data_IF_004323688863
#
_entry.id   IF_004323688863
#
_cell.length_a   1.000
_cell.length_b   1.000
_cell.length_c   1.000
_cell.angle_alpha   90.00
_cell.angle_beta   90.00
_cell.angle_gamma   90.00
#
_symmetry.space_group_name_H-M   'P 1'
#
loop_
_entity.id
_entity.type
_entity.pdbx_description
1 polymer ?
#
# COMPACT_ATOMS: atom_id res chain seq x y z
N UNK A 1 47.86 -13.83 0.02
CA UNK A 1 47.72 -15.62 -0.28
C UNK A 1 46.40 -15.68 -0.57
N UNK A 2 45.66 -15.65 -1.82
CA UNK A 2 44.57 -15.96 -2.66
C UNK A 2 44.21 -17.18 -2.76
N UNK A 3 43.07 -17.53 -2.21
CA UNK A 3 42.24 -18.48 -2.04
C UNK A 3 41.52 -18.64 -3.44
N UNK A 4 41.89 -19.51 -4.68
CA UNK A 4 40.96 -19.87 -5.92
C UNK A 4 40.07 -20.79 -5.27
N UNK A 5 38.43 -20.84 -5.44
CA UNK A 5 37.65 -21.78 -5.32
C UNK A 5 37.26 -22.11 -6.91
N UNK A 6 37.44 -22.68 -7.36
CA UNK A 6 36.57 -23.38 -8.83
C UNK A 6 35.45 -24.30 -8.60
N UNK A 7 34.40 -24.19 -9.14
CA UNK A 7 33.24 -24.31 -9.28
C UNK A 7 32.72 -24.80 -10.69
N UNK A 8 33.21 -26.43 -10.81
CA UNK A 8 32.59 -27.24 -11.71
C UNK A 8 31.06 -27.11 -12.07
N UNK A 9 30.77 -26.86 -13.15
CA UNK A 9 29.64 -26.58 -13.81
C UNK A 9 28.91 -28.44 -14.04
N UNK A 10 27.91 -28.72 -13.70
CA UNK A 10 27.23 -29.95 -14.33
C UNK A 10 26.08 -29.57 -15.11
N UNK A 11 25.61 -30.03 -16.02
CA UNK A 11 25.16 -29.62 -17.17
C UNK A 11 24.05 -31.16 -16.81
N UNK A 12 23.05 -31.41 -16.69
CA UNK A 12 22.46 -32.06 -16.81
C UNK A 12 20.87 -32.22 -17.67
N UNK A 13 21.14 -32.39 -19.19
CA UNK A 13 20.07 -32.59 -19.77
C UNK A 13 18.93 -33.55 -19.30
N UNK A 14 17.77 -33.49 -19.60
CA UNK A 14 16.61 -34.46 -18.81
C UNK A 14 15.77 -33.93 -20.58
N UNK A 15 15.98 -35.20 -21.11
CA UNK A 15 15.07 -35.33 -22.47
C UNK A 15 13.44 -36.23 -21.46
N UNK A 16 12.35 -35.39 -22.42
CA UNK A 16 10.89 -35.59 -21.79
C UNK A 16 10.66 -36.16 -23.16
N UNK A 17 10.53 -37.25 -23.25
CA UNK A 17 9.15 -38.41 -23.97
C UNK A 17 7.83 -37.79 -24.26
N UNK A 18 7.23 -37.36 -24.82
CA UNK A 18 5.72 -36.73 -25.01
C UNK A 18 5.13 -38.06 -25.45
N UNK A 19 3.97 -39.12 -24.13
CA UNK A 19 3.64 -40.17 -25.31
C UNK A 19 2.24 -39.81 -24.96
N UNK A 20 1.46 -39.29 -26.14
CA UNK A 20 0.25 -39.27 -26.92
C UNK A 20 -1.14 -40.12 -26.24
N UNK A 21 -2.13 -40.32 -25.55
CA UNK A 21 -3.08 -41.18 -25.28
C UNK A 21 -4.23 -40.04 -25.44
N UNK A 22 -4.95 -40.61 -26.86
CA UNK A 22 -6.18 -40.43 -26.90
C UNK A 22 -7.30 -41.36 -26.11
N UNK A 23 -8.21 -41.11 -25.15
CA UNK A 23 -9.48 -40.92 -24.96
C UNK A 23 -10.91 -40.35 -25.20
N UNK A 24 -11.58 -40.67 -25.81
CA UNK A 24 -13.42 -39.60 -26.16
C UNK A 24 -14.10 -40.40 -24.84
N UNK A 25 -14.97 -39.16 -24.26
CA UNK A 25 -15.98 -39.29 -23.86
C UNK A 25 -16.64 -38.52 -22.50
N UNK A 26 -17.28 -37.97 -22.72
CA UNK A 26 -18.03 -37.66 -21.66
C UNK A 26 -18.29 -35.96 -21.15
N UNK A 27 -19.24 -35.06 -21.99
CA UNK A 27 -20.03 -33.88 -21.75
C UNK A 27 -20.70 -34.19 -20.42
N UNK A 28 -21.26 -32.98 -19.65
CA UNK A 28 -20.82 -31.54 -19.25
C UNK A 28 -21.34 -31.76 -17.94
N UNK A 29 -20.00 -30.61 -17.20
CA UNK A 29 -20.62 -30.15 -16.21
C UNK A 29 -19.80 -28.68 -15.78
N UNK A 30 -20.90 -27.88 -15.94
CA UNK A 30 -20.73 -26.25 -16.13
C UNK A 30 -20.60 -25.98 -14.54
N UNK A 31 -19.16 -25.91 -14.04
CA UNK A 31 -19.15 -25.54 -12.71
C UNK A 31 -18.62 -24.07 -13.32
N UNK A 32 -18.95 -22.32 -12.94
CA UNK A 32 -18.70 -21.42 -12.68
C UNK A 32 -17.16 -21.52 -12.25
N UNK A 33 -15.99 -21.42 -13.03
CA UNK A 33 -14.62 -21.24 -12.06
C UNK A 33 -14.47 -19.83 -11.65
N UNK A 34 -14.08 -20.03 -10.66
CA UNK A 34 -13.98 -18.24 -10.21
C UNK A 34 -12.74 -17.66 -10.95
N UNK A 35 -13.98 -16.21 -11.39
CA UNK A 35 -13.13 -15.39 -12.06
C UNK A 35 -11.88 -14.96 -11.26
N UNK A 36 -10.67 -15.47 -11.72
CA UNK A 36 -9.25 -14.99 -11.50
C UNK A 36 -9.20 -13.90 -11.62
N UNK A 37 -9.67 -12.42 -11.16
CA UNK A 37 -9.43 -11.04 -11.33
C UNK A 37 -7.62 -11.58 -11.32
N UNK A 38 -7.50 -10.93 -12.32
CA UNK A 38 -5.50 -10.62 -12.70
C UNK A 38 -5.38 -9.23 -12.16
N UNK A 39 -4.72 -9.21 -11.64
CA UNK A 39 -3.50 -7.93 -11.63
C UNK A 39 -4.33 -6.45 -12.48
N UNK A 40 -4.85 -5.77 -11.85
CA UNK A 40 -5.40 -4.35 -12.20
C UNK A 40 -3.81 -3.82 -12.76
N UNK A 41 -4.01 -3.88 -14.18
CA UNK A 41 -2.69 -3.35 -14.67
C UNK A 41 -2.46 -1.89 -14.48
N UNK A 42 -1.37 -1.25 -13.54
CA UNK A 42 -1.07 -0.01 -13.24
C UNK A 42 -1.25 0.77 -14.43
N UNK A 43 -2.20 1.42 -14.57
CA UNK A 43 -2.51 2.61 -15.79
C UNK A 43 -1.38 3.84 -15.93
N UNK A 44 -0.22 4.11 -16.54
CA UNK A 44 0.44 5.06 -16.29
C UNK A 44 0.62 6.23 -15.43
N UNK A 45 1.43 6.04 -14.40
CA UNK A 45 1.71 7.26 -13.78
C UNK A 45 0.47 7.22 -12.66
N UNK A 46 -0.60 7.00 -12.46
CA UNK A 46 -1.59 6.54 -11.28
C UNK A 46 -0.83 5.90 -9.92
N UNK A 47 -1.41 6.41 -9.00
CA UNK A 47 -1.56 5.84 -7.32
C UNK A 47 -2.81 4.69 -7.21
N UNK A 48 -3.06 3.60 -7.06
CA UNK A 48 -3.99 3.08 -6.38
C UNK A 48 -4.52 3.17 -5.33
N UNK A 49 -5.57 3.56 -4.52
CA UNK A 49 -5.81 3.59 -3.06
C UNK A 49 -6.80 2.06 -3.01
N UNK A 50 -6.52 1.88 -2.16
CA UNK A 50 -7.92 0.37 -1.65
C UNK A 50 -7.85 0.63 -0.23
N UNK A 51 -8.70 -0.40 0.41
CA UNK A 51 -9.03 -0.54 1.61
C UNK A 51 -8.75 -1.72 2.31
N UNK A 52 -8.29 -1.87 3.34
CA UNK A 52 -8.34 -3.19 4.30
C UNK A 52 -9.04 -3.00 5.70
N UNK A 53 -9.52 -3.82 6.71
CA UNK A 53 -9.95 -3.96 7.60
C UNK A 53 -9.64 -4.54 8.88
N UNK A 54 -9.51 -4.48 10.16
CA UNK A 54 -9.28 -5.05 11.59
C UNK A 54 -10.34 -4.58 12.27
N UNK A 55 -10.27 -5.95 13.33
CA UNK A 55 -11.53 -5.95 14.20
C UNK A 55 -11.29 -4.67 15.20
N UNK A 56 -9.87 -3.93 15.22
CA UNK A 56 -10.05 -2.72 16.32
C UNK A 56 -10.19 -1.49 16.03
N UNK A 57 -9.60 -1.40 14.83
CA UNK A 57 -9.48 -0.27 13.78
C UNK A 57 -10.95 -0.12 12.81
N UNK A 58 -11.47 -1.11 12.45
CA UNK A 58 -12.20 -1.38 11.68
C UNK A 58 -11.73 -1.07 9.87
N UNK A 59 -12.26 -0.37 9.15
CA UNK A 59 -11.87 0.01 7.54
C UNK A 59 -11.14 0.80 7.59
N UNK A 60 -9.29 0.95 7.00
CA UNK A 60 -8.65 1.89 6.70
C UNK A 60 -7.97 1.83 5.38
N UNK A 61 -6.87 2.57 4.61
CA UNK A 61 -7.11 2.84 3.49
C UNK A 61 -5.49 1.83 3.65
N UNK A 62 -5.17 1.84 2.21
CA UNK A 62 -4.24 0.98 2.07
C UNK A 62 -3.33 1.40 0.52
N UNK A 63 -2.22 1.47 -0.11
CA UNK A 63 -1.75 2.00 -0.85
C UNK A 63 -1.44 0.51 -1.81
N UNK A 64 -1.02 0.62 -3.12
CA UNK A 64 -1.73 -0.15 -4.12
C UNK A 64 -0.66 -1.72 -3.67
N UNK A 65 0.42 -1.94 -2.83
CA UNK A 65 1.00 -2.81 -2.56
C UNK A 65 0.30 -3.61 -1.06
N UNK A 66 -1.09 -3.44 -0.57
CA UNK A 66 -1.57 -3.10 0.58
C UNK A 66 -1.23 -2.94 1.92
N UNK A 67 -0.07 -2.37 2.03
CA UNK A 67 0.62 -1.54 3.02
C UNK A 67 -0.67 -0.04 3.73
N UNK A 68 -0.40 -0.84 4.68
CA UNK A 68 -1.67 0.75 5.69
C UNK A 68 -0.93 2.40 5.76
N UNK A 69 -1.77 2.73 5.69
CA UNK A 69 -1.78 4.34 5.05
C UNK A 69 -2.39 5.04 6.53
N UNK A 70 -1.30 5.92 6.63
CA UNK A 70 -1.26 7.01 7.20
C UNK A 70 -1.59 8.20 7.34
N UNK A 71 -1.85 9.17 8.30
CA UNK A 71 -2.80 10.53 8.39
C UNK A 71 -1.73 11.06 9.67
N UNK A 72 -0.78 12.15 9.43
CA UNK A 72 -0.55 12.95 10.67
C UNK A 72 -0.88 14.09 11.52
N UNK A 73 -1.25 14.00 13.01
CA UNK A 73 -1.77 14.83 13.89
C UNK A 73 -1.63 16.65 13.22
N UNK A 74 -0.34 16.56 13.07
CA UNK A 74 0.31 17.98 12.96
C UNK A 74 0.10 18.18 11.58
N UNK A 75 -0.33 17.84 10.51
CA UNK A 75 -0.36 18.37 9.29
C UNK A 75 -1.88 19.17 9.24
N UNK A 76 -1.72 19.84 8.41
CA UNK A 76 -2.89 20.82 7.79
C UNK A 76 -3.66 19.66 6.34
N UNK A 77 -4.79 20.52 6.13
CA UNK A 77 -5.53 20.45 4.75
C UNK A 77 -3.93 21.08 3.36
N UNK A 78 -4.12 19.91 2.96
CA UNK A 78 -2.70 19.94 2.12
C UNK A 78 -1.24 20.81 2.21
N UNK A 79 -1.23 20.38 3.61
CA UNK A 79 0.27 21.24 3.64
C UNK A 79 0.86 19.88 4.69
N UNK A 80 1.73 19.07 4.46
CA UNK A 80 2.84 18.27 4.86
C UNK A 80 3.64 18.91 5.87
N UNK A 81 3.92 18.79 7.02
CA UNK A 81 4.89 19.60 8.05
C UNK A 81 6.08 17.79 8.24
N UNK A 82 5.37 16.50 8.13
CA UNK A 82 7.07 15.52 8.05
C UNK A 82 7.32 15.65 6.91
N UNK A 83 9.07 16.36 7.18
CA UNK A 83 10.47 16.31 6.38
C UNK A 83 11.52 15.54 7.59
N UNK A 84 12.68 15.54 6.73
CA UNK A 84 13.71 14.58 6.69
C UNK A 84 13.91 13.67 7.46
N UNK A 85 13.97 13.54 9.04
CA UNK A 85 13.99 12.07 9.78
C UNK A 85 12.42 11.68 9.78
N UNK A 86 11.67 12.97 10.11
CA UNK A 86 9.80 12.39 9.82
C UNK A 86 10.01 11.36 8.85
N UNK A 87 10.08 11.88 7.45
CA UNK A 87 9.80 11.24 6.36
C UNK A 87 10.30 10.34 5.79
N UNK A 88 11.82 10.40 6.56
CA UNK A 88 12.44 8.87 6.66
C UNK A 88 11.78 7.50 7.05
N UNK A 89 11.53 8.05 8.68
CA UNK A 89 10.13 6.90 9.44
C UNK A 89 9.23 6.86 8.65
N UNK A 90 8.60 7.79 8.51
CA UNK A 90 6.65 8.02 7.71
C UNK A 90 7.44 8.31 6.29
N UNK A 91 7.72 7.41 5.31
CA UNK A 91 7.63 7.60 3.40
C UNK A 91 6.36 8.39 3.15
N UNK A 92 6.19 9.35 2.75
CA UNK A 92 5.21 10.05 2.04
C UNK A 92 4.48 8.93 1.03
N UNK A 93 3.34 9.40 0.25
CA UNK A 93 2.74 8.26 -0.37
C UNK A 93 3.17 9.15 -1.57
N UNK A 94 4.18 9.03 -2.52
CA UNK A 94 3.92 10.04 -3.52
C UNK A 94 3.80 9.65 -4.82
N UNK A 95 3.63 10.40 -5.93
CA UNK A 95 3.41 9.83 -7.29
C UNK A 95 4.21 10.63 -8.30
N UNK A 96 4.17 10.43 -9.71
CA UNK A 96 4.72 10.78 -10.55
C UNK A 96 3.97 12.26 -10.89
N UNK A 97 4.51 13.09 -11.36
CA UNK A 97 3.87 14.87 -11.83
C UNK A 97 2.96 14.18 -12.71
N UNK A 98 1.56 15.31 -12.62
CA UNK A 98 0.54 14.96 -13.31
C UNK A 98 -0.44 13.96 -13.35
N UNK A 99 0.41 12.99 -12.23
CA UNK A 99 -0.55 11.62 -12.40
C UNK A 99 -1.74 12.04 -11.27
N UNK A 100 -2.57 11.14 -11.02
CA UNK A 100 -3.89 11.28 -10.68
C UNK A 100 -4.39 10.05 -9.79
N UNK A 101 -4.04 10.18 -7.97
CA UNK A 101 -4.68 8.99 -7.49
C UNK A 101 -6.11 8.72 -7.74
N UNK A 102 -6.28 6.95 -7.78
CA UNK A 102 -7.13 6.31 -8.11
C UNK A 102 -8.05 5.98 -7.09
N UNK A 103 -8.90 5.93 -6.78
CA UNK A 103 -10.15 5.14 -5.42
C UNK A 103 -10.47 3.88 -5.98
N UNK A 104 -9.90 2.80 -4.94
CA UNK A 104 -10.39 1.50 -5.14
C UNK A 104 -11.56 1.40 -4.47
N UNK A 105 -12.12 -0.18 -4.44
CA UNK A 105 -13.17 -0.69 -3.56
C UNK A 105 -13.58 -0.05 -2.58
N UNK A 106 -14.50 1.09 -1.74
CA UNK A 106 -14.58 0.94 -0.56
C UNK A 106 -14.10 2.42 -0.38
N UNK A 107 -13.09 2.93 -0.75
CA UNK A 107 -12.24 4.37 -0.40
C UNK A 107 -13.84 5.41 -0.96
N UNK A 108 -13.81 6.00 0.29
CA UNK A 108 -15.25 7.23 -0.25
C UNK A 108 -15.03 8.36 0.05
N UNK A 109 -13.25 8.80 0.70
CA UNK A 109 -12.12 9.92 0.75
C UNK A 109 -12.63 10.82 -0.37
N UNK A 110 -12.24 11.88 -0.55
CA UNK A 110 -11.90 12.78 -1.86
C UNK A 110 -10.66 12.32 -1.42
N UNK A 111 -9.53 11.88 -2.71
CA UNK A 111 -8.38 11.68 -3.40
C UNK A 111 -7.87 12.82 -4.26
N UNK A 112 -6.50 13.56 -3.77
CA UNK A 112 -5.80 15.00 -4.60
C UNK A 112 -4.71 14.70 -3.86
N UNK A 113 -3.86 15.78 -4.13
CA UNK A 113 -2.29 16.16 -4.45
C UNK A 113 -2.31 16.75 -3.50
N UNK A 114 -0.67 16.98 -3.02
CA UNK A 114 -0.07 18.44 -2.51
C UNK A 114 1.29 18.15 -3.17
N UNK A 115 1.99 19.21 -3.37
CA UNK A 115 3.28 19.73 -3.85
C UNK A 115 4.47 19.91 -2.63
N UNK A 116 5.18 19.20 -2.21
CA UNK A 116 6.03 19.14 -1.03
C UNK A 116 7.23 20.42 -1.11
N UNK A 117 7.43 20.64 -0.18
CA UNK A 117 8.63 21.53 -0.64
C UNK A 117 10.11 21.19 -0.63
N UNK A 118 9.94 19.83 -1.19
CA UNK A 118 11.08 18.71 -2.09
C UNK A 118 10.89 19.26 -3.62
N UNK A 119 9.48 18.95 -3.94
CA UNK A 119 9.16 19.32 -5.34
C UNK A 119 8.39 17.96 -5.95
N UNK A 120 8.74 17.20 -4.32
CA UNK A 120 7.55 15.52 -5.41
C UNK A 120 6.03 16.15 -4.13
N UNK A 121 5.18 15.28 -5.45
CA UNK A 121 3.70 14.96 -5.50
C UNK A 121 3.37 13.97 -4.52
N UNK A 122 2.90 14.49 -3.14
CA UNK A 122 2.00 13.58 -2.34
C UNK A 122 0.47 13.33 -2.43
N UNK A 123 0.82 12.03 -2.59
CA UNK A 123 -1.44 11.89 -2.18
C UNK A 123 -1.87 12.00 -1.11
N UNK A 124 -3.16 12.93 -1.15
CA UNK A 124 -4.12 13.17 -0.06
C UNK A 124 -5.41 12.00 -0.22
N UNK A 125 -5.93 12.31 1.20
CA UNK A 125 -7.69 12.05 1.17
C UNK A 125 -8.01 12.95 2.20
N UNK A 126 -8.63 13.57 1.70
CA UNK A 126 -9.98 14.64 2.36
C UNK A 126 -9.02 15.55 2.93
N UNK A 127 -7.84 16.04 1.75
CA UNK A 127 -6.98 17.18 1.97
C UNK A 127 -6.23 16.58 2.83
N UNK A 128 -5.72 15.66 3.75
CA UNK A 128 -4.84 15.14 4.35
C UNK A 128 -3.46 14.64 3.71
N UNK A 129 -2.51 14.92 3.66
CA UNK A 129 -1.50 14.27 3.80
C UNK A 129 -1.49 11.91 4.04
N UNK A 130 -0.95 11.77 3.30
CA UNK A 130 -0.91 10.14 3.37
C UNK A 130 0.53 9.65 3.44
N UNK A 131 0.90 8.98 4.39
CA UNK A 131 2.29 7.97 5.05
C UNK A 131 1.85 6.51 4.69
N UNK A 132 3.16 6.05 4.44
CA UNK A 132 3.35 4.51 5.13
C UNK A 132 4.14 4.80 6.10
N UNK A 133 4.01 3.99 6.69
CA UNK A 133 4.81 3.12 8.46
C UNK A 133 6.12 2.45 7.86
N UNK A 134 7.54 3.36 8.00
CA UNK A 134 8.44 2.02 7.60
C UNK A 134 8.78 0.84 8.57
N UNK A 135 7.81 1.05 10.21
CA UNK A 135 7.98 -0.64 10.77
C UNK A 135 7.19 -1.14 10.41
N UNK A 136 5.57 -1.15 9.40
CA UNK A 136 4.85 -2.09 9.41
C UNK A 136 5.61 -3.01 8.11
N UNK A 137 5.70 -4.44 8.46
CA UNK A 137 6.73 -5.58 7.66
C UNK A 137 5.80 -6.35 6.30
N UNK A 138 4.03 -6.17 6.78
CA UNK A 138 3.26 -6.71 5.88
C UNK A 138 1.99 -5.84 5.09
N UNK A 139 1.19 -6.31 3.88
CA UNK A 139 0.18 -5.50 3.96
C UNK A 139 -1.00 -5.97 5.21
N UNK A 140 -1.71 -4.95 5.65
CA UNK A 140 -2.78 -4.91 6.54
C UNK A 140 -1.66 -4.75 7.97
N UNK A 141 -0.64 -4.97 8.04
CA UNK A 141 0.07 -4.62 9.39
C UNK A 141 -0.40 -2.56 9.72
N UNK A 142 -0.50 -2.57 11.35
CA UNK A 142 -1.04 -1.67 11.50
C UNK A 142 -0.23 -0.85 12.63
N UNK A 143 1.03 -0.91 12.93
CA UNK A 143 2.01 -1.41 13.72
C UNK A 143 2.47 0.59 14.02
N UNK A 144 2.22 1.19 13.41
CA UNK A 144 2.20 2.77 13.55
C UNK A 144 1.42 3.43 14.02
N UNK A 145 -0.02 2.87 14.13
CA UNK A 145 -1.31 3.52 14.74
C UNK A 145 -0.54 4.30 16.18
N UNK A 146 -0.89 5.81 16.37
CA UNK A 146 -1.02 6.15 17.87
C UNK A 146 0.75 6.63 18.04
N UNK A 147 1.43 5.99 16.82
CA UNK A 147 3.36 6.44 16.93
C UNK A 147 3.79 7.96 16.44
N UNK A 148 4.11 8.76 17.70
CA UNK A 148 4.40 10.20 17.08
C UNK A 148 3.02 11.13 16.42
N UNK A 149 2.15 11.01 16.53
CA UNK A 149 0.98 11.77 16.03
C UNK A 149 0.60 11.22 14.61
N UNK A 150 0.79 10.10 14.56
CA UNK A 150 0.39 9.50 13.37
C UNK A 150 -0.62 8.26 13.65
N UNK A 151 -2.03 8.09 12.91
CA UNK A 151 -2.57 7.30 12.86
C UNK A 151 -3.16 7.20 11.61
N UNK A 152 -3.79 5.29 11.61
CA UNK A 152 -4.44 5.12 10.27
C UNK A 152 -5.54 5.59 9.75
N UNK A 153 -5.32 6.09 8.46
CA UNK A 153 -6.39 6.16 7.83
C UNK A 153 -7.34 6.01 7.42
N UNK A 154 -8.30 6.06 8.10
CA UNK A 154 -9.70 5.91 7.96
C UNK A 154 -10.37 6.22 6.46
N UNK A 155 -11.22 5.95 6.23
CA UNK A 155 -12.17 5.60 4.61
C UNK A 155 -13.41 6.31 5.32
N UNK A 156 -13.58 7.61 4.57
CA UNK A 156 -14.00 8.96 4.71
C UNK A 156 -13.33 9.84 5.82
N UNK A 157 -12.01 9.75 5.73
CA UNK A 157 -11.60 11.59 6.21
C UNK A 157 -11.90 11.58 7.47
N UNK A 158 -12.29 11.28 8.62
CA UNK A 158 -12.00 11.83 9.86
C UNK A 158 -10.78 12.14 10.05
N UNK A 159 -10.08 13.43 10.29
CA UNK A 159 -8.45 14.05 11.01
C UNK A 159 -8.59 13.76 12.02
N UNK A 160 -7.60 13.53 12.21
CA UNK A 160 -6.73 12.77 14.07
C UNK A 160 -7.40 13.57 14.71
N UNK A 161 -8.21 13.85 15.28
CA UNK A 161 -8.67 14.85 16.73
C UNK A 161 -7.36 14.54 17.20
N UNK A 162 -6.49 15.92 17.73
CA UNK A 162 -5.77 15.78 18.83
C UNK A 162 -6.08 14.97 19.86
N UNK A 163 -5.90 13.89 20.71
CA UNK A 163 -6.17 13.61 21.68
C UNK A 163 -5.89 14.93 22.95
N UNK A 164 -6.76 15.04 23.09
CA UNK A 164 -6.70 16.44 24.79
C UNK A 164 -6.12 15.23 25.71
N UNK A 165 -5.05 15.64 25.89
CA UNK A 165 -4.34 14.88 27.00
C UNK A 165 -4.67 15.60 28.29
N UNK A 166 -5.59 14.85 28.89
CA UNK A 166 -6.88 15.14 30.28
C UNK A 166 -5.05 16.50 30.57
N UNK A 167 -5.35 17.12 31.08
CA UNK A 167 -4.33 17.75 32.28
C UNK A 167 -5.43 18.31 33.01
N UNK A 168 -6.01 17.13 33.67
CA UNK A 168 -6.18 17.15 35.17
C UNK A 168 -5.41 17.57 35.99
N UNK A 169 -4.39 18.75 36.17
CA UNK A 169 -3.82 19.14 36.83
C UNK A 169 -4.41 20.59 37.62
N UNK A 170 -4.22 20.13 39.40
CA UNK A 170 -4.92 20.72 40.25
C UNK A 170 -4.50 22.44 40.30
#
# INVERSE_FOLDING_TARGET
MPGRCTIAALVLTASFVVTACSASGGSPGTSPAPASQGPASAAAGGVAIGTASSASLGTFLTGANGKTLYTHAGDGPNTSTCTGACATAWPPLTMAAGGQPTAGAGVTGKLGTLTRADGTMQVTSDGLPLYYWQGDAKPGDTTGDGVNGFSVAKVGGTAPVPSASDNSGY
#
